data_IF_564012294141
#
_entry.id   IF_564012294141
#
_cell.length_a   1.000
_cell.length_b   1.000
_cell.length_c   1.000
_cell.angle_alpha   90.00
_cell.angle_beta   90.00
_cell.angle_gamma   90.00
#
_symmetry.space_group_name_H-M   'P 1'
#
loop_
_entity.id
_entity.type
_entity.pdbx_description
1 polymer ?
#
# COMPACT_ATOMS: atom_id res chain seq x y z
N UNK A 1 -56.62 54.99 8.11
CA UNK A 1 -55.23 54.24 7.71
C UNK A 1 -54.66 53.02 8.24
N UNK A 2 -54.99 52.96 9.75
CA UNK A 2 -54.63 51.57 10.38
C UNK A 2 -55.74 49.61 10.04
N UNK A 3 -56.94 50.21 9.40
CA UNK A 3 -57.29 49.29 8.97
C UNK A 3 -57.06 48.41 7.75
N UNK A 4 -56.34 49.32 6.67
CA UNK A 4 -55.86 48.50 5.51
C UNK A 4 -54.60 47.78 6.02
N UNK A 5 -53.92 48.59 7.23
CA UNK A 5 -52.59 47.60 7.14
C UNK A 5 -52.71 46.38 8.20
N UNK A 6 -53.81 46.41 9.15
CA UNK A 6 -54.58 45.15 9.73
C UNK A 6 -54.60 44.22 8.97
N UNK A 7 -55.79 44.61 7.98
CA UNK A 7 -56.17 43.29 6.96
C UNK A 7 -55.22 42.91 6.12
N UNK A 8 -53.85 43.82 5.90
CA UNK A 8 -52.62 43.02 5.04
C UNK A 8 -51.94 42.29 6.12
N UNK A 9 -51.22 42.71 7.18
CA UNK A 9 -50.43 41.80 7.87
C UNK A 9 -51.48 40.96 8.83
N UNK A 10 -52.92 40.84 8.73
CA UNK A 10 -53.59 39.56 8.98
C UNK A 10 -53.56 38.24 7.60
N UNK A 11 -53.63 39.14 6.35
CA UNK A 11 -53.50 38.50 5.18
C UNK A 11 -52.10 37.89 5.06
N UNK A 12 -50.79 38.30 5.81
CA UNK A 12 -49.96 37.55 5.01
C UNK A 12 -49.33 36.88 6.67
N UNK A 13 -50.60 36.73 7.56
CA UNK A 13 -49.87 35.86 8.91
C UNK A 13 -51.12 34.66 8.59
N UNK A 14 -52.10 34.87 8.05
CA UNK A 14 -52.93 33.45 7.32
C UNK A 14 -52.02 32.84 5.79
N UNK A 15 -51.47 33.70 4.82
CA UNK A 15 -50.76 32.97 3.86
C UNK A 15 -49.67 31.66 4.44
N UNK A 16 -48.67 32.82 6.00
CA UNK A 16 -47.57 31.99 6.26
C UNK A 16 -48.76 30.97 6.85
N UNK A 17 -49.45 30.77 7.77
CA UNK A 17 -49.81 29.30 8.54
C UNK A 17 -50.40 28.78 7.68
N UNK A 18 -51.00 28.57 5.99
CA UNK A 18 -51.45 28.01 5.26
C UNK A 18 -50.49 27.61 4.31
N UNK A 19 -48.99 28.38 4.26
CA UNK A 19 -48.12 27.82 3.89
C UNK A 19 -47.32 26.82 5.12
N UNK A 20 -47.05 27.29 5.85
CA UNK A 20 -46.84 26.10 6.95
C UNK A 20 -47.17 24.84 7.40
N UNK A 21 -48.96 25.20 7.06
CA UNK A 21 -49.42 23.61 6.86
C UNK A 21 -48.95 22.56 5.96
N UNK A 22 -49.23 23.18 4.86
CA UNK A 22 -49.02 22.64 3.25
C UNK A 22 -47.56 22.03 3.79
N UNK A 23 -46.57 22.63 4.01
CA UNK A 23 -45.03 21.73 4.05
C UNK A 23 -45.27 20.86 5.19
N UNK A 24 -46.37 21.29 6.65
CA UNK A 24 -46.64 20.26 7.57
C UNK A 24 -47.34 18.94 6.89
N UNK A 25 -48.21 18.98 5.96
CA UNK A 25 -48.69 17.70 5.36
C UNK A 25 -47.72 16.94 3.96
N UNK A 26 -46.25 17.27 3.57
CA UNK A 26 -45.94 16.80 2.78
C UNK A 26 -45.02 15.48 3.81
N UNK A 27 -44.95 14.17 2.94
CA UNK A 27 -44.32 13.15 3.49
C UNK A 27 -43.37 13.43 3.83
N UNK A 28 -42.23 12.77 5.14
CA UNK A 28 -41.01 12.98 5.38
C UNK A 28 -40.45 12.23 4.54
N UNK A 29 -40.50 11.46 3.43
CA UNK A 29 -40.23 10.54 2.39
C UNK A 29 -39.66 11.35 1.22
N UNK A 30 -41.34 12.15 1.03
CA UNK A 30 -41.26 12.99 0.02
C UNK A 30 -40.36 14.59 0.09
N UNK A 31 -40.40 14.65 1.64
CA UNK A 31 -39.67 16.25 1.81
C UNK A 31 -38.47 15.30 1.46
N UNK A 32 -37.82 14.59 1.76
CA UNK A 32 -36.25 14.00 1.87
C UNK A 32 -35.50 13.61 0.29
N UNK A 33 -36.83 13.34 -0.30
CA UNK A 33 -36.40 12.94 -1.34
C UNK A 33 -36.10 14.41 -2.74
N UNK A 34 -37.15 15.19 -2.33
CA UNK A 34 -36.81 17.09 -2.58
C UNK A 34 -35.54 17.04 -2.58
N UNK A 35 -35.62 16.99 -1.14
CA UNK A 35 -34.22 17.78 -0.40
C UNK A 35 -32.78 16.88 -1.12
N UNK A 36 -32.53 15.66 -1.45
CA UNK A 36 -31.89 14.89 -2.14
C UNK A 36 -32.08 15.24 -4.08
N UNK A 37 -32.82 15.94 -4.77
CA UNK A 37 -32.92 16.00 -5.60
C UNK A 37 -32.23 17.28 -6.01
N UNK A 38 -32.42 18.38 -5.04
CA UNK A 38 -32.50 20.22 -5.55
C UNK A 38 -31.01 20.20 -4.99
N UNK A 39 -30.13 19.26 -3.92
CA UNK A 39 -28.78 19.31 -3.85
C UNK A 39 -28.00 19.08 -5.35
N UNK A 40 -28.44 17.91 -6.10
CA UNK A 40 -27.89 16.93 -7.26
C UNK A 40 -27.90 18.27 -8.29
N UNK A 41 -29.00 18.65 -8.42
CA UNK A 41 -29.21 19.84 -9.00
C UNK A 41 -28.37 20.96 -9.15
N UNK A 42 -28.21 21.42 -7.59
CA UNK A 42 -26.96 22.43 -7.18
C UNK A 42 -25.38 21.93 -7.60
N UNK A 43 -25.44 21.09 -7.63
CA UNK A 43 -23.99 20.01 -7.95
C UNK A 43 -24.00 19.64 -9.57
N UNK A 44 -24.90 19.67 -10.21
CA UNK A 44 -25.02 19.24 -11.39
C UNK A 44 -24.70 20.79 -12.15
N UNK A 45 -25.40 21.70 -11.79
CA UNK A 45 -25.11 23.30 -11.97
C UNK A 45 -24.30 24.07 -11.54
N UNK A 46 -23.27 23.71 -10.59
CA UNK A 46 -21.97 24.19 -10.42
C UNK A 46 -20.94 23.34 -10.96
N UNK A 47 -20.91 21.95 -11.69
CA UNK A 47 -19.82 21.72 -12.66
C UNK A 47 -20.13 22.20 -14.10
N UNK A 48 -20.92 22.85 -14.38
CA UNK A 48 -21.32 23.42 -15.98
C UNK A 48 -20.86 22.29 -17.02
N UNK A 49 -21.20 21.31 -17.23
CA UNK A 49 -20.37 20.32 -17.89
C UNK A 49 -21.85 19.80 -18.92
N UNK A 50 -21.62 20.12 -20.39
CA UNK A 50 -22.70 19.55 -20.83
C UNK A 50 -22.86 17.91 -20.96
N UNK A 51 -22.36 17.36 -20.58
CA UNK A 51 -22.60 15.69 -20.30
C UNK A 51 -23.39 15.42 -19.78
N UNK A 52 -22.95 16.47 -18.26
CA UNK A 52 -23.79 15.85 -17.24
C UNK A 52 -25.19 16.84 -17.14
N UNK A 53 -25.30 17.65 -17.79
CA UNK A 53 -26.30 18.26 -18.38
C UNK A 53 -27.43 17.81 -18.81
N UNK A 54 -27.02 17.18 -19.90
CA UNK A 54 -28.14 15.90 -20.34
C UNK A 54 -27.98 14.50 -19.89
N UNK A 55 -26.82 14.28 -18.39
CA UNK A 55 -27.83 12.96 -18.05
C UNK A 55 -28.36 13.21 -16.41
N UNK A 56 -27.89 14.44 -16.22
CA UNK A 56 -28.64 14.80 -15.03
C UNK A 56 -30.01 15.86 -14.95
N UNK A 57 -30.57 15.69 -16.38
CA UNK A 57 -31.26 17.13 -16.82
C UNK A 57 -32.88 16.67 -15.94
N UNK A 58 -33.64 15.56 -15.99
CA UNK A 58 -34.25 14.28 -14.94
C UNK A 58 -33.82 13.57 -13.85
N UNK A 59 -33.75 14.29 -12.51
CA UNK A 59 -34.29 13.79 -11.28
C UNK A 59 -34.95 13.79 -11.16
N UNK A 60 -35.14 12.58 -10.91
CA UNK A 60 -36.97 12.21 -10.34
C UNK A 60 -36.88 11.71 -9.24
N UNK A 61 -37.68 11.84 -8.36
CA UNK A 61 -37.83 11.34 -7.16
C UNK A 61 -38.92 9.93 -7.08
N UNK A 62 -39.76 9.41 -8.21
CA UNK A 62 -40.97 8.87 -7.97
C UNK A 62 -41.25 7.89 -9.34
N UNK A 63 -40.28 7.24 -9.98
CA UNK A 63 -41.02 5.91 -10.15
C UNK A 63 -40.22 5.00 -10.13
N UNK A 64 -41.23 3.95 -10.27
CA UNK A 64 -40.97 2.62 -9.80
C UNK A 64 -39.53 1.73 -11.04
N UNK A 65 -39.17 2.06 -11.80
CA UNK A 65 -37.69 2.39 -12.09
C UNK A 65 -37.38 3.45 -12.76
N UNK A 66 -36.47 4.53 -11.94
CA UNK A 66 -35.97 5.93 -12.04
C UNK A 66 -35.07 5.66 -13.46
N UNK A 67 -34.69 6.98 -14.26
CA UNK A 67 -33.57 6.77 -15.52
C UNK A 67 -32.32 6.54 -14.51
N UNK A 68 -30.82 5.60 -15.20
CA UNK A 68 -29.83 5.37 -14.64
C UNK A 68 -29.07 7.12 -14.48
N UNK A 69 -29.59 7.96 -14.22
CA UNK A 69 -28.76 8.88 -13.66
C UNK A 69 -26.85 8.30 -13.83
N UNK A 70 -26.06 9.19 -14.41
CA UNK A 70 -24.90 8.47 -14.72
C UNK A 70 -23.97 9.08 -13.40
N UNK A 71 -23.37 7.94 -12.77
CA UNK A 71 -22.32 7.84 -11.72
C UNK A 71 -23.31 7.92 -10.42
N UNK A 72 -24.50 7.93 -10.32
CA UNK A 72 -26.04 8.05 -9.34
C UNK A 72 -25.82 6.18 -9.01
N UNK A 73 -25.66 6.36 -7.71
CA UNK A 73 -26.38 4.92 -6.86
C UNK A 73 -27.22 5.21 -6.16
N UNK A 74 -28.15 4.73 -6.31
CA UNK A 74 -29.57 4.90 -5.38
C UNK A 74 -30.02 3.16 -4.19
N UNK A 75 -30.41 3.23 -2.80
CA UNK A 75 -31.02 2.06 -2.29
C UNK A 75 -32.07 2.53 -1.64
N UNK A 76 -33.15 1.81 -2.12
CA UNK A 76 -34.30 2.45 -1.38
C UNK A 76 -34.96 3.45 -1.91
N UNK A 77 -35.04 4.09 -3.16
CA UNK A 77 -35.02 5.13 -3.18
C UNK A 77 -34.03 6.36 -2.74
N UNK A 78 -32.94 6.11 -1.75
CA UNK A 78 -32.51 7.17 -1.26
C UNK A 78 -30.75 7.34 -1.94
N UNK A 79 -30.10 7.94 -2.20
CA UNK A 79 -28.90 7.92 -3.11
C UNK A 79 -27.90 7.84 -1.88
N UNK A 80 -26.98 6.66 -2.58
CA UNK A 80 -25.80 6.07 -1.59
C UNK A 80 -24.76 6.49 -2.20
N UNK A 81 -24.90 6.70 -3.45
CA UNK A 81 -23.66 6.94 -4.43
C UNK A 81 -23.06 7.63 -5.57
N UNK A 82 -22.08 8.69 -5.33
CA UNK A 82 -21.88 9.61 -6.35
C UNK A 82 -20.26 9.32 -6.92
N UNK A 83 -20.07 9.09 -7.92
CA UNK A 83 -19.41 8.27 -8.81
C UNK A 83 -19.26 9.47 -10.02
N UNK A 84 -18.05 9.99 -10.25
CA UNK A 84 -18.05 11.06 -11.21
C UNK A 84 -16.78 11.38 -11.68
N UNK A 85 -15.73 10.20 -12.04
CA UNK A 85 -14.32 9.95 -12.19
C UNK A 85 -13.90 10.20 -13.93
N UNK A 86 -12.94 11.12 -13.89
CA UNK A 86 -12.09 11.23 -15.37
C UNK A 86 -13.35 11.96 -16.59
N UNK A 87 -14.37 12.39 -16.29
CA UNK A 87 -14.95 13.59 -17.32
C UNK A 87 -14.59 14.54 -17.54
N UNK A 88 -13.52 15.40 -17.18
CA UNK A 88 -13.21 16.87 -17.19
C UNK A 88 -14.02 18.07 -16.44
N UNK A 89 -14.82 17.47 -15.67
CA UNK A 89 -15.54 18.17 -14.86
C UNK A 89 -14.33 19.94 -14.05
N UNK A 90 -15.24 20.88 -14.56
CA UNK A 90 -14.54 21.76 -13.39
C UNK A 90 -15.63 22.55 -12.98
N UNK A 91 -15.57 23.85 -12.54
CA UNK A 91 -16.13 24.62 -11.89
C UNK A 91 -16.01 24.43 -9.78
N UNK A 92 -16.93 24.84 -9.25
CA UNK A 92 -17.09 24.57 -7.68
C UNK A 92 -17.87 24.15 -7.23
N UNK A 93 -17.43 23.15 -6.41
CA UNK A 93 -18.07 22.64 -5.20
C UNK A 93 -18.81 23.50 -4.00
N UNK A 94 -19.83 23.72 -3.52
CA UNK A 94 -19.71 24.60 -2.27
C UNK A 94 -19.75 23.92 -1.21
N UNK A 95 -19.14 24.09 -0.07
CA UNK A 95 -19.05 23.15 1.16
C UNK A 95 -20.18 22.17 1.77
N UNK A 96 -21.32 23.08 1.46
CA UNK A 96 -22.63 22.29 2.29
C UNK A 96 -23.42 21.51 1.18
N UNK A 97 -22.61 21.06 0.44
CA UNK A 97 -23.30 20.14 -1.05
C UNK A 97 -24.18 19.21 -0.72
N UNK A 98 -23.41 18.24 0.31
CA UNK A 98 -23.75 16.65 0.47
C UNK A 98 -24.69 16.84 1.57
N UNK A 99 -24.81 18.08 2.26
CA UNK A 99 -25.53 18.09 4.09
C UNK A 99 -27.13 17.39 3.83
N UNK A 100 -27.86 17.15 2.69
CA UNK A 100 -28.86 16.61 2.29
C UNK A 100 -28.98 15.50 2.37
N UNK A 101 -27.62 14.82 1.79
CA UNK A 101 -27.65 13.60 0.76
C UNK A 101 -27.09 12.38 2.50
N UNK A 102 -28.33 12.20 3.26
CA UNK A 102 -27.93 11.21 4.34
C UNK A 102 -27.66 9.70 4.33
N UNK A 103 -27.95 9.12 3.69
CA UNK A 103 -27.71 7.82 2.88
C UNK A 103 -26.48 7.65 2.34
N UNK A 104 -25.69 8.84 1.64
CA UNK A 104 -24.26 8.93 1.25
C UNK A 104 -23.31 7.91 1.72
N UNK A 105 -22.85 6.66 0.96
CA UNK A 105 -21.88 6.17 1.24
C UNK A 105 -20.86 5.81 0.57
N UNK A 106 -20.67 6.40 -0.77
CA UNK A 106 -19.49 6.40 -1.78
C UNK A 106 -19.56 8.14 -2.35
N UNK A 107 -18.75 8.32 -1.91
CA UNK A 107 -18.40 9.62 -3.00
C UNK A 107 -17.00 9.29 -3.69
N UNK A 108 -16.92 9.97 -5.45
CA UNK A 108 -15.66 9.85 -6.11
C UNK A 108 -15.83 10.60 -6.96
N UNK A 109 -14.78 11.87 -7.26
CA UNK A 109 -14.60 12.94 -8.06
C UNK A 109 -13.18 13.15 -8.74
N UNK A 110 -12.40 11.84 -8.69
CA UNK A 110 -11.12 11.45 -9.07
C UNK A 110 -10.74 11.99 -10.39
N UNK A 111 -10.09 12.78 -10.25
CA UNK A 111 -9.08 12.48 -12.02
C UNK A 111 -9.93 13.64 -12.80
N UNK A 112 -10.63 14.98 -12.03
CA UNK A 112 -11.33 16.01 -13.20
C UNK A 112 -10.36 17.46 -12.46
N UNK A 113 -10.87 18.72 -12.60
CA UNK A 113 -10.74 19.58 -12.47
C UNK A 113 -11.56 20.57 -11.87
N UNK A 114 -12.14 20.32 -10.52
CA UNK A 114 -12.93 20.76 -9.47
C UNK A 114 -12.32 21.38 -8.65
N UNK A 115 -12.60 22.65 -8.12
CA UNK A 115 -12.39 23.41 -7.17
C UNK A 115 -13.39 23.62 -6.19
N UNK A 116 -12.63 24.33 -5.02
CA UNK A 116 -13.40 24.71 -3.60
C UNK A 116 -12.73 24.09 -2.21
N UNK A 117 -13.32 23.92 -1.17
CA UNK A 117 -12.39 23.46 -0.15
C UNK A 117 -13.38 22.38 -0.17
N UNK A 118 -12.76 21.04 0.57
CA UNK A 118 -12.98 19.82 1.58
C UNK A 118 -14.83 19.92 1.82
N UNK A 119 -15.72 19.12 1.31
CA UNK A 119 -17.31 19.64 1.79
C UNK A 119 -17.43 19.02 3.14
N UNK A 120 -18.63 19.54 4.01
CA UNK A 120 -18.53 19.46 5.17
C UNK A 120 -19.95 17.74 5.33
N UNK A 121 -18.88 16.69 5.69
CA UNK A 121 -19.83 15.52 5.96
C UNK A 121 -20.14 15.05 6.97
N UNK A 122 -20.37 15.89 8.00
CA UNK A 122 -20.97 15.85 9.41
C UNK A 122 -22.52 15.10 9.49
N UNK A 123 -23.56 15.38 8.56
CA UNK A 123 -24.90 14.02 8.38
C UNK A 123 -24.53 13.18 7.75
N UNK A 124 -23.94 13.00 6.90
CA UNK A 124 -23.14 11.57 5.76
C UNK A 124 -22.89 11.01 6.94
N UNK A 125 -23.48 10.39 7.80
CA UNK A 125 -23.14 8.85 8.94
C UNK A 125 -23.52 7.60 8.39
N UNK A 126 -23.24 7.65 6.68
CA UNK A 126 -23.18 5.98 5.86
C UNK A 126 -21.60 6.15 5.39
N UNK A 127 -20.80 7.18 4.99
CA UNK A 127 -19.69 7.09 4.36
C UNK A 127 -18.89 6.41 4.73
N UNK A 128 -18.52 5.30 3.76
CA UNK A 128 -17.38 4.25 4.08
C UNK A 128 -16.38 4.98 2.85
N UNK A 129 -16.40 5.80 1.61
CA UNK A 129 -15.38 5.86 0.46
C UNK A 129 -15.64 7.52 -0.02
N UNK A 130 -14.45 7.97 0.08
CA UNK A 130 -14.52 9.17 -0.14
C UNK A 130 -13.13 9.19 -1.40
N UNK A 131 -13.03 9.56 -2.88
CA UNK A 131 -12.13 10.06 -3.71
C UNK A 131 -12.35 11.50 -3.91
N UNK A 132 -11.53 12.17 -4.00
CA UNK A 132 -11.33 13.83 -4.40
C UNK A 132 -10.08 14.03 -5.45
N UNK A 133 -9.29 13.05 -4.92
CA UNK A 133 -7.84 12.92 -5.86
C UNK A 133 -8.15 13.49 -7.19
N UNK A 134 -6.81 14.31 -7.53
CA UNK A 134 -6.72 14.17 -8.65
C UNK A 134 -7.24 15.34 -9.19
N UNK A 135 -7.36 16.84 -8.13
CA UNK A 135 -8.44 17.89 -8.77
C UNK A 135 -7.67 19.06 -8.31
N UNK A 136 -8.46 20.15 -7.67
CA UNK A 136 -7.97 21.42 -7.47
C UNK A 136 -8.78 22.14 -6.05
N UNK A 137 -9.33 21.19 -5.52
CA UNK A 137 -9.67 21.44 -3.98
C UNK A 137 -8.53 21.97 -2.90
N UNK A 138 -8.96 23.61 -2.35
CA UNK A 138 -8.23 23.92 -1.83
C UNK A 138 -8.63 23.79 -0.35
N UNK A 139 -8.31 25.26 0.73
CA UNK A 139 -8.49 25.30 2.07
C UNK A 139 -8.09 24.08 2.94
N UNK A 140 -8.46 23.63 3.84
CA UNK A 140 -8.24 22.43 4.76
C UNK A 140 -8.90 21.20 4.74
N UNK A 141 -8.55 20.25 5.34
CA UNK A 141 -9.26 18.78 5.61
C UNK A 141 -9.97 19.10 6.67
N UNK A 142 -11.38 19.09 6.23
CA UNK A 142 -12.38 19.13 6.84
C UNK A 142 -12.95 18.53 8.05
N UNK A 143 -12.95 19.30 9.42
CA UNK A 143 -12.75 18.10 10.72
C UNK A 143 -14.26 17.06 10.43
N UNK A 144 -14.94 17.73 9.42
CA UNK A 144 -16.55 17.01 10.05
C UNK A 144 -15.94 15.36 9.54
N UNK A 145 -15.10 14.92 8.20
CA UNK A 145 -14.56 13.57 8.25
C UNK A 145 -14.22 12.74 9.78
N UNK A 146 -13.76 13.66 10.77
CA UNK A 146 -13.31 12.57 11.89
C UNK A 146 -14.25 12.05 12.69
N UNK A 147 -15.81 12.77 12.14
CA UNK A 147 -17.35 12.34 12.82
C UNK A 147 -17.32 10.73 12.21
N UNK A 148 -17.40 10.58 11.18
CA UNK A 148 -16.75 9.56 9.72
C UNK A 148 -17.07 8.14 10.44
N UNK A 149 -17.66 7.53 11.37
CA UNK A 149 -17.13 6.28 12.20
C UNK A 149 -17.65 4.65 11.35
N UNK A 150 -17.56 4.88 10.06
CA UNK A 150 -17.66 3.81 8.85
C UNK A 150 -16.71 4.32 7.82
N UNK A 151 -16.19 5.16 7.82
CA UNK A 151 -14.75 5.52 6.50
C UNK A 151 -13.91 4.51 6.98
N UNK A 152 -13.78 3.92 5.47
CA UNK A 152 -12.78 2.48 5.33
C UNK A 152 -11.70 3.85 4.45
N UNK A 153 -11.81 4.53 3.14
CA UNK A 153 -10.95 5.02 2.21
C UNK A 153 -11.40 6.15 2.03
N UNK A 154 -10.11 7.13 2.64
CA UNK A 154 -10.30 8.77 2.06
C UNK A 154 -9.16 8.80 1.09
N UNK A 155 -9.35 9.28 0.21
CA UNK A 155 -8.25 9.69 -0.93
C UNK A 155 -8.61 11.07 -1.42
N UNK A 156 -7.25 12.27 -0.93
CA UNK A 156 -7.40 13.43 -1.09
C UNK A 156 -6.11 14.21 -2.36
N UNK A 157 -5.44 12.87 -2.58
CA UNK A 157 -3.72 13.36 -2.92
C UNK A 157 -4.21 14.18 -4.22
N UNK A 158 -3.53 14.88 -5.03
CA UNK A 158 -2.92 16.18 -5.84
C UNK A 158 -3.81 16.35 -5.76
N UNK A 159 -4.01 17.33 -5.17
CA UNK A 159 -4.60 19.04 -4.93
C UNK A 159 -3.95 20.27 -4.66
N UNK A 160 -4.59 21.32 -3.84
CA UNK A 160 -4.43 22.01 -3.36
C UNK A 160 -4.21 22.71 -1.77
N UNK A 161 -4.75 21.54 -0.82
CA UNK A 161 -4.82 21.52 0.20
C UNK A 161 -3.67 21.97 1.23
N UNK A 162 -4.40 22.84 2.70
CA UNK A 162 -3.51 23.47 2.81
C UNK A 162 -3.56 23.19 4.88
N UNK A 163 -2.66 23.82 5.67
CA UNK A 163 -3.02 23.61 6.83
C UNK A 163 -2.14 21.87 7.53
N UNK A 164 -2.68 21.45 8.61
CA UNK A 164 -2.78 20.33 9.68
C UNK A 164 -3.25 19.20 9.03
N UNK A 165 -2.67 17.84 9.10
CA UNK A 165 -3.74 16.63 9.21
C UNK A 165 -4.46 16.63 10.19
N UNK A 166 -5.44 16.59 10.44
CA UNK A 166 -6.56 16.10 11.45
C UNK A 166 -6.53 14.87 12.28
N UNK A 167 -6.98 14.72 13.37
CA UNK A 167 -6.64 13.89 14.22
C UNK A 167 -7.74 12.62 13.98
N UNK A 168 -7.20 11.64 12.58
CA UNK A 168 -8.15 10.00 12.45
C UNK A 168 -7.86 9.65 13.68
N UNK A 169 -8.88 9.00 14.67
CA UNK A 169 -8.91 8.24 14.91
C UNK A 169 -9.88 7.05 15.25
N UNK A 170 -10.48 7.30 14.01
CA UNK A 170 -11.33 6.41 13.17
C UNK A 170 -10.86 4.84 13.21
N UNK A 171 -11.02 4.01 14.00
CA UNK A 171 -10.58 2.31 13.64
C UNK A 171 -11.16 1.07 12.63
N UNK A 172 -12.15 1.36 11.59
CA UNK A 172 -11.97 1.56 10.46
C UNK A 172 -11.62 1.52 9.57
N UNK A 173 -10.47 2.56 9.55
CA UNK A 173 -9.88 3.07 8.58
C UNK A 173 -8.67 2.66 7.59
N UNK A 174 -9.32 2.08 6.53
CA UNK A 174 -7.92 1.30 6.16
C UNK A 174 -6.99 2.09 5.18
N UNK A 175 -7.55 2.48 4.04
CA UNK A 175 -6.46 3.64 2.97
C UNK A 175 -7.19 4.88 3.16
N UNK A 176 -5.88 5.87 3.68
CA UNK A 176 -5.73 7.05 3.44
C UNK A 176 -4.77 8.07 2.53
N UNK A 177 -5.00 8.75 1.80
CA UNK A 177 -3.88 8.97 1.23
C UNK A 177 -4.09 11.12 0.94
N UNK A 178 -3.18 11.50 1.52
CA UNK A 178 -2.81 13.20 1.53
C UNK A 178 -1.94 13.55 0.53
N UNK A 179 -1.34 12.87 -0.21
CA UNK A 179 0.18 13.26 -0.82
C UNK A 179 0.13 14.45 -2.19
N UNK A 180 1.10 15.02 -2.41
CA UNK A 180 1.35 16.16 -3.33
C UNK A 180 0.00 17.07 -3.19
N UNK A 181 -0.15 17.58 -1.35
CA UNK A 181 -0.92 18.61 -1.34
C UNK A 181 0.38 19.97 -0.66
N UNK A 182 -0.43 21.03 -0.41
CA UNK A 182 0.45 21.97 0.50
C UNK A 182 -0.10 22.17 1.77
N UNK A 183 -0.53 21.30 2.29
CA UNK A 183 -0.24 20.91 3.18
C UNK A 183 1.18 21.37 4.47
N UNK A 184 0.77 21.25 6.52
CA UNK A 184 1.92 21.45 6.71
C UNK A 184 1.88 21.57 7.85
N UNK A 185 2.61 21.01 9.15
CA UNK A 185 2.24 21.15 10.45
C UNK A 185 2.60 19.11 10.85
N UNK A 186 2.62 18.70 12.14
CA UNK A 186 2.84 17.69 13.18
C UNK A 186 2.09 16.52 12.42
N UNK A 187 2.66 15.33 12.38
CA UNK A 187 2.14 14.22 12.48
C UNK A 187 1.15 13.48 13.66
N UNK A 188 -0.35 13.52 12.96
CA UNK A 188 -1.42 13.32 14.29
C UNK A 188 -1.14 12.18 15.05
N UNK A 189 -1.24 11.97 16.52
CA UNK A 189 -0.82 11.00 17.02
C UNK A 189 -2.17 10.02 17.63
N UNK A 190 -2.64 9.44 16.50
CA UNK A 190 -3.96 8.77 16.72
C UNK A 190 -4.02 7.07 17.20
N UNK A 191 -5.00 6.85 18.09
CA UNK A 191 -4.85 6.02 18.67
C UNK A 191 -5.69 4.40 18.17
N UNK A 192 -4.19 3.78 17.44
CA UNK A 192 -4.37 2.60 17.11
C UNK A 192 -5.56 1.97 15.82
N UNK A 193 -5.89 2.49 15.05
CA UNK A 193 -5.21 2.16 13.38
C UNK A 193 -4.20 2.33 13.46
N UNK A 194 -3.46 1.16 12.89
CA UNK A 194 -2.30 0.68 12.74
C UNK A 194 -1.55 1.55 11.74
N UNK A 195 -1.15 2.26 11.41
CA UNK A 195 0.09 2.92 10.61
C UNK A 195 -0.52 4.17 9.36
N UNK A 196 -1.12 5.56 10.55
CA UNK A 196 -1.36 6.87 9.71
C UNK A 196 0.09 7.89 9.64
N UNK A 197 1.04 7.43 10.50
CA UNK A 197 1.90 6.86 10.70
C UNK A 197 2.60 6.18 9.98
N UNK A 198 1.89 5.68 9.14
CA UNK A 198 3.02 5.48 7.14
C UNK A 198 2.61 6.17 6.26
N UNK A 199 1.51 6.91 6.12
CA UNK A 199 0.57 8.18 5.39
C UNK A 199 1.40 9.50 5.98
N UNK A 200 2.09 9.53 6.53
CA UNK A 200 3.13 10.74 6.41
C UNK A 200 4.72 9.89 6.85
N UNK A 201 5.02 8.33 6.87
CA UNK A 201 5.89 7.67 6.48
C UNK A 201 6.07 7.76 4.87
N UNK A 202 6.93 8.55 4.31
CA UNK A 202 7.53 9.82 4.86
C UNK A 202 7.21 11.50 4.20
N UNK A 203 6.01 11.61 3.20
CA UNK A 203 5.33 12.67 2.65
C UNK A 203 5.83 13.22 1.82
N UNK A 204 7.40 13.27 2.32
CA UNK A 204 8.76 14.37 2.71
C UNK A 204 10.48 14.24 2.78
N UNK A 205 10.52 12.39 2.94
CA UNK A 205 11.52 12.25 2.10
C UNK A 205 11.55 12.65 0.78
N UNK A 206 10.80 13.15 -0.02
CA UNK A 206 10.40 13.57 -1.10
C UNK A 206 10.59 15.04 -1.27
N UNK A 207 10.80 15.88 0.05
CA UNK A 207 11.38 17.30 0.34
C UNK A 207 12.66 17.60 0.60
N UNK A 208 13.05 16.32 1.45
CA UNK A 208 14.73 16.04 1.06
C UNK A 208 15.11 15.54 -0.47
N UNK A 209 14.12 15.46 -1.47
CA UNK A 209 14.38 15.59 -2.98
C UNK A 209 14.31 17.33 -3.23
N UNK A 210 13.07 17.88 -2.84
CA UNK A 210 12.99 18.97 -3.56
C UNK A 210 13.88 20.15 -3.17
N UNK A 211 14.94 19.79 -2.51
CA UNK A 211 15.69 20.87 -1.80
C UNK A 211 17.08 20.30 -2.45
N UNK A 212 17.41 19.29 -2.19
CA UNK A 212 18.80 18.54 -2.38
C UNK A 212 19.49 18.28 -3.60
N UNK A 213 19.01 19.13 -4.94
CA UNK A 213 19.24 19.35 -6.26
C UNK A 213 19.37 20.98 -6.81
N UNK A 214 19.24 21.77 -5.04
CA UNK A 214 18.38 23.04 -5.63
C UNK A 214 19.76 24.05 -5.69
N UNK A 215 20.86 23.28 -4.76
CA UNK A 215 21.91 24.18 -4.44
C UNK A 215 23.48 23.19 -4.34
N UNK A 216 23.92 22.22 -5.54
CA UNK A 216 25.06 21.67 -5.81
C UNK A 216 25.25 21.56 -6.99
N UNK A 217 26.27 22.62 -7.88
CA UNK A 217 27.14 23.14 -8.22
C UNK A 217 27.92 21.83 -8.08
N UNK A 218 28.95 22.09 -9.31
CA UNK A 218 30.12 21.82 -9.74
C UNK A 218 31.02 19.84 -9.79
N UNK A 219 31.22 19.66 -10.77
CA UNK A 219 32.04 18.68 -11.04
C UNK A 219 32.20 17.16 -10.21
N UNK A 220 31.90 15.84 -11.01
CA UNK A 220 32.59 15.16 -11.77
C UNK A 220 31.62 14.22 -12.81
N UNK A 221 32.47 14.07 -14.04
CA UNK A 221 31.93 12.89 -14.73
C UNK A 221 32.60 12.15 -15.36
N UNK A 222 32.87 11.19 -14.17
CA UNK A 222 33.25 9.91 -15.01
C UNK A 222 33.50 8.93 -13.79
N UNK A 223 32.15 8.12 -13.78
CA UNK A 223 32.53 6.83 -13.50
C UNK A 223 30.87 6.37 -13.63
N UNK A 224 30.84 4.84 -14.78
CA UNK A 224 30.27 4.52 -15.51
C UNK A 224 29.26 3.29 -13.76
N UNK A 225 29.07 3.73 -12.89
CA UNK A 225 28.80 3.04 -11.42
C UNK A 225 26.89 2.50 -12.42
N UNK A 226 26.58 1.42 -12.43
CA UNK A 226 25.15 0.87 -12.85
C UNK A 226 24.59 0.00 -11.98
N UNK A 227 25.50 -0.01 -10.59
CA UNK A 227 25.13 -0.72 -8.90
C UNK A 227 23.63 -0.47 -8.43
N UNK A 228 23.37 0.94 -8.81
CA UNK A 228 22.17 1.38 -8.01
C UNK A 228 20.93 1.23 -7.75
N UNK A 229 20.58 0.14 -8.49
CA UNK A 229 19.00 -0.33 -9.03
C UNK A 229 18.33 -1.36 -8.72
N UNK A 230 18.56 -1.92 -7.76
CA UNK A 230 17.70 -2.40 -6.71
C UNK A 230 18.24 -2.14 -5.24
N UNK A 231 19.73 -1.66 -4.83
CA UNK A 231 19.75 -1.11 -4.04
C UNK A 231 19.48 0.61 -3.70
N UNK A 232 17.77 0.34 -3.73
CA UNK A 232 17.48 1.90 -4.05
C UNK A 232 17.45 2.54 -3.02
N UNK A 233 18.57 2.61 -2.30
CA UNK A 233 18.52 3.14 -0.76
C UNK A 233 17.43 3.05 0.39
N UNK A 234 17.66 1.96 0.56
CA UNK A 234 16.90 1.34 1.91
C UNK A 234 17.55 2.48 3.50
N UNK A 235 17.14 3.35 3.09
CA UNK A 235 17.07 4.55 4.35
C UNK A 235 16.27 3.94 5.59
N UNK A 236 17.20 3.88 6.38
CA UNK A 236 16.26 3.68 8.18
C UNK A 236 16.65 5.21 8.10
N UNK A 237 14.76 5.03 8.97
CA UNK A 237 14.18 5.83 9.18
C UNK A 237 13.29 6.14 10.58
N UNK A 238 13.30 7.27 11.36
CA UNK A 238 13.19 7.65 12.71
C UNK A 238 12.01 8.24 12.47
N UNK A 239 10.81 8.20 13.38
CA UNK A 239 10.04 9.07 13.69
C UNK A 239 10.56 10.07 15.20
N UNK A 240 10.01 11.20 15.51
CA UNK A 240 10.30 11.94 16.30
C UNK A 240 10.44 11.39 17.91
N UNK A 241 9.05 10.85 17.84
CA UNK A 241 8.57 9.95 19.36
C UNK A 241 7.98 8.32 19.02
N UNK A 242 8.60 7.73 17.43
CA UNK A 242 7.87 6.44 17.14
C UNK A 242 8.96 5.37 16.63
N UNK A 243 8.49 3.99 16.30
CA UNK A 243 9.49 3.25 15.92
C UNK A 243 10.15 3.46 14.83
N UNK A 244 11.49 2.66 14.76
CA UNK A 244 12.01 2.84 13.37
C UNK A 244 11.34 2.10 12.18
N UNK A 245 11.61 2.67 10.89
CA UNK A 245 11.09 1.44 9.91
C UNK A 245 12.06 1.71 8.65
N UNK A 246 11.96 0.66 7.56
CA UNK A 246 12.90 0.76 6.71
C UNK A 246 12.38 1.17 5.64
N UNK A 247 12.86 2.34 4.70
CA UNK A 247 11.79 2.67 3.15
C UNK A 247 12.26 1.84 2.18
N UNK A 248 11.66 1.29 1.29
CA UNK A 248 12.57 0.35 0.52
C UNK A 248 11.59 0.99 -0.80
N UNK A 249 12.87 1.48 -2.00
CA UNK A 249 12.12 1.97 -3.18
C UNK A 249 12.28 0.95 -4.36
N UNK A 250 10.31 0.49 -4.44
CA UNK A 250 10.42 -0.33 -6.37
C UNK A 250 10.79 0.12 -7.37
N UNK A 251 11.34 -0.50 -8.09
CA UNK A 251 11.58 -0.06 -9.82
C UNK A 251 11.58 -1.25 -10.72
N UNK A 252 11.37 -0.86 -11.80
CA UNK A 252 11.41 -1.98 -12.72
C UNK A 252 10.62 -2.81 -12.84
N UNK A 253 9.08 -2.56 -12.27
CA UNK A 253 7.72 -3.36 -12.51
C UNK A 253 7.12 -2.93 -12.88
N UNK A 254 6.32 -4.09 -13.71
CA UNK A 254 5.68 -4.12 -14.84
C UNK A 254 4.22 -3.25 -14.63
N UNK A 255 3.70 -2.81 -15.79
CA UNK A 255 2.72 -1.87 -15.94
C UNK A 255 1.75 -2.57 -15.12
N UNK A 256 0.90 -1.54 -14.06
CA UNK A 256 0.27 -1.80 -13.00
C UNK A 256 -0.92 -0.38 -12.88
N UNK A 257 -2.05 -0.92 -12.85
CA UNK A 257 -3.01 0.07 -12.18
C UNK A 257 -2.67 0.44 -10.57
N UNK A 258 -4.03 1.26 -10.11
CA UNK A 258 -3.43 1.28 -8.57
C UNK A 258 -3.84 0.61 -7.76
N UNK A 259 -5.20 -0.36 -8.29
CA UNK A 259 -5.79 -1.59 -7.62
C UNK A 259 -5.26 -2.85 -7.55
N UNK A 260 -4.57 -3.50 -9.28
CA UNK A 260 -4.04 -3.88 -8.79
C UNK A 260 -3.01 -4.16 -7.90
N UNK A 261 -2.03 -2.96 -8.06
CA UNK A 261 -0.50 -2.80 -7.35
C UNK A 261 -1.14 -3.26 -5.25
N UNK A 262 -2.40 -2.32 -4.99
CA UNK A 262 -3.13 -2.41 -4.21
C UNK A 262 -3.67 -3.95 -3.34
N UNK A 263 -3.97 -4.56 -4.42
CA UNK A 263 -3.92 -5.79 -4.36
C UNK A 263 -3.18 -6.77 -4.34
N UNK A 264 -1.96 -6.58 -4.86
CA UNK A 264 -0.68 -7.37 -4.42
C UNK A 264 0.37 -7.45 -3.21
N UNK A 265 -0.35 -6.03 -2.81
CA UNK A 265 0.75 -5.65 -1.59
C UNK A 265 -0.19 -6.27 -0.53
N UNK A 266 -1.73 -5.89 -0.92
CA UNK A 266 -2.72 -6.68 0.37
C UNK A 266 -2.47 -8.59 1.17
N UNK A 267 -2.27 -8.92 -0.36
CA UNK A 267 -1.84 -10.30 -0.63
C UNK A 267 -0.81 -10.40 0.05
N UNK A 268 0.71 -9.81 -0.03
CA UNK A 268 1.44 -9.39 0.69
C UNK A 268 1.50 -9.28 2.35
N UNK A 269 1.03 -8.22 2.87
CA UNK A 269 0.74 -8.11 4.61
C UNK A 269 0.04 -8.55 4.74
N UNK A 270 -1.20 -9.74 4.12
CA UNK A 270 -1.70 -10.64 5.20
C UNK A 270 -0.94 -11.85 5.38
N UNK A 271 0.42 -12.16 5.19
CA UNK A 271 1.00 -13.03 5.20
C UNK A 271 1.97 -12.33 6.44
N UNK A 272 1.00 -13.28 7.77
CA UNK A 272 1.07 -12.85 9.22
C UNK A 272 1.89 -14.18 9.69
N UNK A 273 3.30 -13.62 9.78
CA UNK A 273 4.26 -15.08 10.07
C UNK A 273 5.62 -14.47 11.36
N UNK A 274 6.07 -14.71 12.17
CA UNK A 274 7.03 -14.13 13.14
C UNK A 274 8.39 -14.67 12.81
N UNK A 275 8.68 -15.78 11.29
CA UNK A 275 9.66 -15.01 10.76
C UNK A 275 9.84 -14.68 9.11
N UNK A 276 8.62 -14.07 8.95
CA UNK A 276 8.69 -12.77 7.69
C UNK A 276 8.58 -11.69 8.33
N UNK A 277 9.46 -10.64 8.10
CA UNK A 277 9.80 -9.27 7.90
C UNK A 277 8.29 -8.65 7.34
N UNK A 278 7.10 -8.08 8.35
CA UNK A 278 5.70 -7.27 8.02
C UNK A 278 6.18 -6.41 7.22
N UNK A 279 5.13 -6.44 6.24
CA UNK A 279 5.35 -5.20 5.27
C UNK A 279 4.50 -4.26 6.06
N UNK A 280 4.38 -3.40 6.59
CA UNK A 280 3.55 -2.16 7.37
C UNK A 280 2.28 -1.40 6.44
N UNK A 281 3.18 -0.95 5.71
CA UNK A 281 2.05 -0.18 4.38
C UNK A 281 3.34 0.38 3.44
N UNK A 282 2.58 0.79 2.36
CA UNK A 282 3.27 1.30 1.08
C UNK A 282 2.47 2.88 0.53
N UNK A 283 3.77 3.00 -0.37
CA UNK A 283 3.28 4.42 -1.20
C UNK A 283 3.11 3.97 -2.53
N UNK A 284 2.27 4.37 -2.96
CA UNK A 284 1.86 4.32 -4.98
C UNK A 284 1.76 5.84 -5.17
N UNK A 285 2.07 6.25 -6.57
CA UNK A 285 1.99 7.20 -7.25
C UNK A 285 2.50 7.38 -8.87
N UNK A 286 2.29 7.73 -9.48
CA UNK A 286 2.46 7.09 -11.01
C UNK A 286 4.29 7.18 -10.50
N UNK A 287 5.19 8.17 -10.39
CA UNK A 287 6.83 7.96 -10.73
C UNK A 287 7.43 7.32 -9.83
N UNK A 288 6.69 7.07 -8.22
CA UNK A 288 7.39 6.53 -6.80
C UNK A 288 6.33 5.47 -6.52
N UNK A 289 6.99 4.32 -6.31
CA UNK A 289 6.53 3.20 -5.64
C UNK A 289 7.58 2.73 -4.09
N UNK A 290 6.73 2.62 -2.57
CA UNK A 290 7.77 3.00 -1.75
C UNK A 290 6.96 1.56 -0.82
N UNK A 291 7.66 0.59 -0.22
CA UNK A 291 7.48 -0.36 0.76
C UNK A 291 7.80 -0.20 2.32
N UNK A 292 7.25 -0.49 3.17
CA UNK A 292 8.21 0.01 4.44
C UNK A 292 7.79 -1.29 5.28
N UNK A 293 8.92 -1.45 5.83
CA UNK A 293 8.65 -2.63 7.18
C UNK A 293 9.39 -2.15 8.36
N UNK A 294 9.33 -3.01 9.32
CA UNK A 294 10.06 -2.62 10.94
C UNK A 294 11.64 -2.51 10.57
N UNK A 295 12.11 -1.63 11.05
CA UNK A 295 13.71 -1.65 11.49
C UNK A 295 14.29 -2.90 12.06
N UNK A 296 14.91 -3.79 11.56
CA UNK A 296 15.42 -4.94 12.56
C UNK A 296 16.94 -4.49 12.69
N UNK A 297 17.18 -4.57 14.07
CA UNK A 297 18.17 -3.82 14.23
C UNK A 297 19.47 -4.23 14.63
N UNK A 298 18.99 -6.24 13.94
CA UNK A 298 20.66 -6.33 14.69
C UNK A 298 21.16 -6.95 13.59
N UNK A 299 22.75 -7.18 13.17
CA UNK A 299 23.15 -7.65 11.94
C UNK A 299 24.10 -8.53 11.99
N UNK A 300 24.26 -9.46 13.26
CA UNK A 300 25.07 -10.38 13.23
C UNK A 300 24.54 -11.74 13.83
N UNK A 301 24.96 -12.70 12.78
CA UNK A 301 23.87 -13.90 13.02
C UNK A 301 24.90 -15.10 14.56
N UNK A 302 24.79 -14.34 15.63
CA UNK A 302 25.28 -15.48 16.72
C UNK A 302 24.53 -16.57 16.73
N UNK A 303 23.67 -16.99 16.24
CA UNK A 303 22.77 -18.04 16.44
C UNK A 303 22.34 -19.16 14.93
N UNK A 304 23.60 -19.55 14.14
CA UNK A 304 22.91 -20.10 12.68
C UNK A 304 22.41 -20.75 12.82
N UNK A 305 22.15 -21.38 13.78
CA UNK A 305 20.80 -22.73 13.49
C UNK A 305 19.55 -22.30 14.03
N UNK A 306 19.45 -21.28 14.83
CA UNK A 306 17.91 -20.85 15.16
C UNK A 306 17.88 -19.83 13.69
N UNK A 307 18.40 -19.30 13.50
CA UNK A 307 18.43 -18.26 11.61
C UNK A 307 17.81 -19.37 10.74
N UNK A 308 18.68 -20.65 10.82
CA UNK A 308 18.30 -21.27 9.49
C UNK A 308 16.73 -22.09 9.78
N UNK A 309 16.80 -22.74 10.81
CA UNK A 309 14.83 -22.93 11.68
C UNK A 309 14.43 -21.75 11.30
N UNK A 310 14.24 -20.82 11.31
CA UNK A 310 13.36 -19.45 11.44
C UNK A 310 13.08 -19.50 10.13
N UNK A 311 14.16 -19.20 8.92
CA UNK A 311 13.71 -18.72 7.68
C UNK A 311 13.03 -20.10 7.07
N UNK A 312 13.14 -21.75 7.44
CA UNK A 312 12.85 -22.80 7.16
C UNK A 312 11.28 -22.60 7.34
N UNK A 313 10.64 -22.65 8.50
CA UNK A 313 9.15 -21.96 8.93
C UNK A 313 8.70 -20.88 8.18
N UNK A 314 9.03 -19.66 7.76
CA UNK A 314 9.05 -18.64 7.30
C UNK A 314 8.72 -19.19 5.35
N UNK A 315 9.37 -20.19 4.96
CA UNK A 315 9.11 -20.88 3.44
C UNK A 315 7.73 -21.63 3.76
N UNK A 316 8.09 -22.18 4.61
CA UNK A 316 6.40 -23.28 5.05
C UNK A 316 5.85 -22.57 5.66
N UNK A 317 5.58 -21.39 5.86
CA UNK A 317 4.36 -20.59 5.75
C UNK A 317 3.24 -19.92 4.89
N UNK A 318 4.42 -19.69 4.15
CA UNK A 318 4.34 -18.88 2.56
C UNK A 318 4.25 -19.77 1.60
N UNK A 319 4.61 -21.62 1.86
CA UNK A 319 4.29 -22.34 1.33
C UNK A 319 3.00 -23.28 1.56
N UNK A 320 2.33 -23.00 2.62
CA UNK A 320 1.35 -23.33 2.74
C UNK A 320 -0.29 -22.45 2.71
N UNK A 321 0.18 -21.03 2.89
CA UNK A 321 -1.06 -20.42 3.40
C UNK A 321 -1.46 -19.91 1.79
N UNK A 322 -1.95 -20.07 1.04
CA UNK A 322 -2.37 -20.41 -0.11
C UNK A 322 -3.88 -19.89 -0.19
N UNK A 323 -4.06 -19.09 0.43
CA UNK A 323 -5.60 -18.25 0.62
C UNK A 323 -5.87 -18.00 -0.99
N UNK A 324 -5.22 -17.21 -2.09
CA UNK A 324 -4.91 -17.09 -2.85
C UNK A 324 -4.26 -17.60 -3.99
N UNK A 325 -5.03 -18.26 -4.67
CA UNK A 325 -3.88 -18.49 -6.27
C UNK A 325 -2.81 -17.69 -6.68
N UNK A 326 -2.01 -16.75 -6.05
CA UNK A 326 -1.05 -15.74 -6.78
C UNK A 326 0.11 -16.02 -6.07
N UNK A 327 0.28 -16.34 -5.03
CA UNK A 327 1.65 -16.13 -4.05
C UNK A 327 2.46 -17.35 -3.53
N UNK A 328 2.78 -18.29 -4.38
CA UNK A 328 3.91 -19.05 -4.24
C UNK A 328 5.09 -19.01 -5.35
N UNK A 329 5.95 -18.55 -5.34
CA UNK A 329 7.07 -18.73 -4.05
C UNK A 329 7.66 -17.25 -3.96
N UNK A 330 8.78 -17.98 -3.18
CA UNK A 330 9.65 -16.23 -1.75
C UNK A 330 10.39 -15.94 -3.45
N UNK A 331 10.75 -16.35 -4.17
CA UNK A 331 11.21 -16.15 -5.63
C UNK A 331 12.81 -15.49 -5.10
N UNK A 332 13.19 -14.58 -4.18
CA UNK A 332 14.69 -14.13 -3.85
C UNK A 332 15.12 -14.42 -2.29
N UNK A 333 15.16 -16.05 -2.31
CA UNK A 333 16.15 -15.85 -0.96
C UNK A 333 17.43 -15.82 -1.06
N UNK A 334 18.36 -15.38 -0.20
CA UNK A 334 19.43 -15.08 -0.04
C UNK A 334 20.17 -14.33 1.60
N UNK A 335 21.08 -14.36 1.93
CA UNK A 335 21.21 -14.06 2.98
C UNK A 335 21.73 -12.36 3.38
N UNK A 336 21.09 -11.84 2.44
CA UNK A 336 21.04 -10.26 2.30
C UNK A 336 19.51 -9.97 2.81
N UNK A 337 18.35 -11.06 2.40
CA UNK A 337 17.18 -10.92 2.70
C UNK A 337 16.55 -11.32 3.99
N UNK A 338 17.66 -11.79 5.00
CA UNK A 338 17.06 -12.36 6.01
C UNK A 338 17.79 -11.28 7.53
N UNK A 339 17.07 -10.62 7.65
CA UNK A 339 17.13 -9.91 8.91
C UNK A 339 17.04 -10.22 9.95
N UNK A 340 17.63 -9.62 11.41
CA UNK A 340 17.52 -9.76 12.80
C UNK A 340 17.13 -8.80 13.22
N UNK A 341 15.72 -8.96 14.34
CA UNK A 341 15.13 -8.05 15.37
C UNK A 341 15.95 -8.19 16.86
N UNK A 342 15.21 -7.12 17.05
CA UNK A 342 15.57 -6.79 18.62
C UNK A 342 15.66 -7.84 19.64
N UNK A 343 15.18 -8.98 19.08
CA UNK A 343 15.13 -10.24 19.98
C UNK A 343 16.43 -11.58 19.42
N UNK A 344 16.95 -10.72 18.18
CA UNK A 344 17.97 -11.87 17.68
C UNK A 344 16.60 -12.87 16.72
N UNK A 345 15.24 -12.42 16.62
CA UNK A 345 14.49 -13.10 15.49
C UNK A 345 14.82 -13.02 14.18
N UNK A 346 14.96 -14.35 12.99
CA UNK A 346 14.85 -14.27 11.90
C UNK A 346 13.94 -13.63 10.98
N UNK A 347 14.28 -12.86 10.75
CA UNK A 347 13.00 -12.25 9.38
C UNK A 347 13.52 -12.06 8.32
N UNK A 348 12.74 -13.05 7.44
CA UNK A 348 12.58 -13.15 5.98
C UNK A 348 11.78 -11.70 5.37
N UNK A 349 12.64 -11.52 4.48
CA UNK A 349 12.18 -9.86 3.59
C UNK A 349 12.47 -10.32 2.28
N UNK A 350 11.12 -9.23 1.32
CA UNK A 350 11.18 -9.30 0.25
C UNK A 350 10.56 -10.80 -0.56
N UNK A 351 9.65 -10.97 0.05
CA UNK A 351 9.02 -12.12 -0.33
C UNK A 351 7.62 -11.71 -1.08
N UNK A 352 7.11 -12.10 -2.12
CA UNK A 352 6.12 -12.17 -2.53
C UNK A 352 6.33 -10.97 -4.01
N UNK A 353 7.12 -10.07 -3.83
CA UNK A 353 7.53 -9.26 -4.92
C UNK A 353 7.88 -9.85 -6.00
N UNK A 354 7.90 -11.14 -6.76
CA UNK A 354 7.95 -12.16 -8.21
C UNK A 354 6.22 -11.18 -8.77
N UNK A 355 5.32 -11.29 -8.19
CA UNK A 355 4.31 -10.74 -8.63
C UNK A 355 4.46 -9.18 -9.37
N UNK A 356 5.30 -8.42 -8.78
CA UNK A 356 5.32 -6.85 -9.18
C UNK A 356 6.06 -6.53 -10.44
N UNK A 357 7.42 -7.42 -10.18
CA UNK A 357 8.65 -6.84 -10.80
C UNK A 357 8.59 -7.34 -12.59
N UNK A 358 9.28 -6.90 -13.33
CA UNK A 358 8.99 -7.32 -15.00
C UNK A 358 9.60 -8.80 -14.86
N UNK A 359 9.66 -9.70 -15.76
CA UNK A 359 10.07 -11.21 -15.78
C UNK A 359 11.46 -10.82 -16.53
N UNK A 360 11.86 -10.37 -16.87
CA UNK A 360 13.26 -10.33 -17.85
C UNK A 360 14.07 -9.58 -16.61
N UNK A 361 13.46 -8.73 -15.71
CA UNK A 361 14.46 -8.81 -14.59
C UNK A 361 14.43 -9.23 -13.07
N UNK A 362 13.69 -9.86 -12.92
CA UNK A 362 13.49 -11.08 -12.20
C UNK A 362 14.66 -11.82 -12.70
N UNK A 363 14.53 -12.61 -13.75
CA UNK A 363 15.55 -13.37 -14.39
C UNK A 363 16.74 -13.13 -14.46
N UNK A 364 17.32 -11.62 -14.76
CA UNK A 364 18.60 -11.29 -14.10
C UNK A 364 19.01 -11.15 -12.56
N UNK A 365 17.87 -11.13 -11.84
CA UNK A 365 18.57 -10.42 -10.99
C UNK A 365 18.25 -11.33 -9.41
N UNK A 366 17.19 -12.23 -9.14
CA UNK A 366 16.74 -13.35 -8.13
C UNK A 366 17.29 -14.82 -8.44
N UNK A 367 16.98 -14.87 -7.05
CA UNK A 367 17.94 -16.46 -6.89
C UNK A 367 17.11 -17.20 -7.40
N UNK A 368 15.97 -17.52 -7.14
CA UNK A 368 15.34 -18.52 -7.65
C UNK A 368 15.02 -18.53 -8.94
N UNK A 369 15.21 -17.70 -9.82
CA UNK A 369 15.39 -17.70 -11.06
C UNK A 369 16.37 -18.03 -12.12
N UNK A 370 17.87 -18.40 -10.92
CA UNK A 370 19.07 -19.11 -11.10
C UNK A 370 19.02 -20.58 -11.04
N UNK A 371 17.47 -20.78 -10.71
CA UNK A 371 17.67 -22.46 -10.11
C UNK A 371 17.49 -23.56 -11.67
N UNK A 372 17.89 -24.77 -11.17
CA UNK A 372 17.90 -25.63 -12.11
C UNK A 372 16.99 -25.64 -12.84
N UNK A 373 15.44 -25.43 -11.81
CA UNK A 373 14.06 -25.69 -12.04
C UNK A 373 13.46 -24.75 -13.28
N UNK A 374 14.14 -23.63 -12.92
CA UNK A 374 13.89 -22.28 -13.76
C UNK A 374 14.36 -22.31 -14.95
N UNK A 375 16.34 -22.71 -14.98
CA UNK A 375 16.62 -22.79 -15.92
C UNK A 375 16.04 -23.91 -16.90
N UNK A 376 15.54 -25.06 -16.74
CA UNK A 376 15.14 -26.14 -17.85
C UNK A 376 13.46 -25.56 -18.02
N UNK A 377 12.45 -25.25 -16.93
CA UNK A 377 10.94 -25.16 -17.44
C UNK A 377 10.28 -23.88 -17.09
N UNK A 378 11.67 -22.71 -17.10
CA UNK A 378 11.27 -21.37 -17.40
C UNK A 378 10.10 -21.22 -15.88
N UNK A 379 9.80 -21.79 -15.03
CA UNK A 379 8.54 -21.67 -14.03
C UNK A 379 9.22 -22.24 -12.74
N UNK A 380 9.43 -20.58 -11.87
CA UNK A 380 9.79 -20.86 -10.45
C UNK A 380 8.81 -21.39 -9.59
N UNK A 381 9.29 -22.43 -8.76
CA UNK A 381 8.28 -23.06 -7.76
C UNK A 381 8.51 -23.33 -6.09
N UNK A 382 8.06 -23.63 -5.50
CA UNK A 382 8.22 -24.18 -4.15
C UNK A 382 9.56 -24.85 -4.30
N UNK A 383 9.86 -25.85 -5.21
CA UNK A 383 11.21 -26.20 -5.41
C UNK A 383 12.53 -25.31 -5.50
N UNK A 384 12.09 -24.52 -6.22
CA UNK A 384 13.39 -23.59 -6.77
C UNK A 384 13.85 -22.83 -5.48
N UNK A 385 12.46 -22.39 -4.34
CA UNK A 385 12.77 -21.93 -2.96
C UNK A 385 13.59 -22.86 -2.40
N UNK A 386 13.49 -23.95 -2.11
CA UNK A 386 13.92 -25.08 -1.59
C UNK A 386 16.04 -24.79 -1.74
N UNK A 387 15.98 -24.83 -3.28
CA UNK A 387 17.42 -24.76 -3.95
C UNK A 387 17.32 -23.19 -3.13
N UNK A 388 16.93 -22.04 -3.20
CA UNK A 388 17.83 -21.16 -2.64
C UNK A 388 18.11 -21.07 -1.21
N UNK A 389 17.08 -21.68 -0.70
CA UNK A 389 17.70 -22.29 0.60
C UNK A 389 18.87 -22.79 0.63
N UNK A 390 19.07 -24.27 0.22
CA UNK A 390 20.24 -24.91 0.07
C UNK A 390 21.04 -23.61 -0.18
N UNK A 391 21.42 -22.64 -0.79
CA UNK A 391 22.09 -21.60 -1.39
C UNK A 391 22.40 -20.85 -0.12
N UNK A 392 21.80 -19.90 0.65
CA UNK A 392 21.51 -19.56 1.89
C UNK A 392 22.26 -20.32 2.86
N UNK A 393 21.90 -21.31 3.03
CA UNK A 393 22.50 -22.39 4.39
C UNK A 393 24.02 -22.97 4.02
N UNK A 394 24.64 -22.65 2.69
CA UNK A 394 25.94 -22.23 2.40
C UNK A 394 26.87 -20.95 2.62
N UNK A 395 25.87 -19.84 2.41
CA UNK A 395 26.60 -18.69 2.89
C UNK A 395 26.18 -18.52 4.34
N UNK A 396 25.57 -19.49 4.93
CA UNK A 396 25.57 -19.32 6.77
C UNK A 396 26.54 -20.67 7.03
N UNK A 397 27.04 -21.71 6.59
CA UNK A 397 28.32 -22.46 6.93
C UNK A 397 29.10 -21.87 6.62
N UNK A 398 29.73 -21.38 5.61
CA UNK A 398 31.04 -20.84 4.76
C UNK A 398 31.58 -19.77 4.77
N UNK A 399 30.45 -18.35 5.69
CA UNK A 399 30.72 -17.35 5.53
C UNK A 399 31.31 -16.39 4.28
N UNK A 400 30.86 -17.03 3.28
CA UNK A 400 31.32 -16.88 1.62
C UNK A 400 29.66 -16.40 0.92
N UNK A 401 29.60 -15.54 -0.14
CA UNK A 401 28.43 -15.19 -0.80
C UNK A 401 28.54 -15.63 -1.90
N UNK A 402 27.25 -16.49 -2.41
CA UNK A 402 27.06 -17.25 -3.56
C UNK A 402 27.15 -16.16 -4.29
N UNK A 403 27.77 -16.60 -5.90
CA UNK A 403 27.94 -16.02 -7.20
C UNK A 403 26.10 -15.97 -7.80
N UNK A 404 25.42 -16.73 -7.31
CA UNK A 404 23.47 -16.46 -7.60
C UNK A 404 23.21 -15.29 -6.83
N UNK A 405 24.10 -15.02 -5.49
CA UNK A 405 23.58 -14.14 -4.97
C UNK A 405 23.91 -12.64 -4.84
N UNK A 406 25.51 -12.76 -5.73
CA UNK A 406 26.45 -11.32 -5.92
C UNK A 406 26.00 -10.66 -7.19
N UNK A 407 26.69 -9.41 -7.06
CA UNK A 407 26.83 -8.23 -7.89
C UNK A 407 28.13 -8.90 -8.70
N UNK A 408 28.05 -7.79 -9.80
CA UNK A 408 28.83 -7.92 -11.21
C UNK A 408 30.11 -7.13 -10.35
N UNK A 409 30.82 -7.91 -10.46
CA UNK A 409 32.10 -7.50 -9.73
C UNK A 409 32.61 -7.91 -8.62
N UNK A 410 32.00 -8.74 -7.69
CA UNK A 410 32.53 -9.37 -6.64
C UNK A 410 33.12 -10.66 -6.86
N UNK A 411 34.26 -10.47 -6.20
CA UNK A 411 34.87 -12.04 -6.02
C UNK A 411 33.73 -13.31 -5.29
N UNK A 412 32.80 -14.12 -6.19
CA UNK A 412 31.70 -14.89 -5.80
C UNK A 412 32.18 -16.25 -6.21
N UNK A 413 31.66 -17.22 -5.55
CA UNK A 413 31.74 -18.38 -5.76
C UNK A 413 30.71 -19.41 -6.03
N UNK A 414 30.46 -20.02 -6.60
CA UNK A 414 29.25 -21.20 -6.90
C UNK A 414 29.16 -21.84 -5.64
N UNK A 415 28.53 -21.46 -4.48
CA UNK A 415 29.15 -22.44 -3.43
C UNK A 415 28.34 -23.89 -3.28
N UNK A 416 27.31 -24.34 -4.14
CA UNK A 416 26.78 -25.43 -4.39
C UNK A 416 27.37 -26.54 -5.43
N UNK A 417 28.09 -25.42 -6.35
CA UNK A 417 29.23 -26.82 -6.94
C UNK A 417 30.57 -26.91 -6.58
N UNK A 418 31.09 -26.23 -5.54
CA UNK A 418 32.39 -25.75 -4.89
C UNK A 418 32.45 -26.91 -3.41
N UNK A 419 30.86 -26.93 -2.97
CA UNK A 419 30.88 -27.86 -1.81
C UNK A 419 30.21 -29.50 -1.93
N UNK A 420 30.23 -29.48 -3.30
CA UNK A 420 29.80 -30.79 -3.82
C UNK A 420 30.97 -31.28 -3.94
N UNK A 421 32.14 -30.40 -4.28
CA UNK A 421 33.28 -30.93 -4.66
C UNK A 421 34.08 -31.27 -3.42
N UNK A 422 34.17 -30.39 -2.58
CA UNK A 422 34.79 -30.66 -1.41
C UNK A 422 34.33 -31.76 -0.35
N UNK A 423 33.09 -32.23 -0.04
CA UNK A 423 32.58 -32.95 0.35
C UNK A 423 32.49 -34.45 -0.73
N UNK A 424 32.80 -34.51 -1.67
CA UNK A 424 33.09 -35.48 -2.39
C UNK A 424 35.03 -35.78 -2.47
N UNK A 425 35.82 -35.03 -2.03
CA UNK A 425 37.04 -35.17 -1.99
C UNK A 425 37.43 -35.00 -0.70
N UNK A 426 36.39 -35.30 0.33
CA UNK A 426 36.55 -35.43 2.01
C UNK A 426 36.76 -34.15 2.91
N UNK A 427 37.28 -32.59 2.13
CA UNK A 427 37.76 -31.59 2.76
C UNK A 427 36.53 -31.20 3.54
N UNK A 428 35.65 -31.57 4.33
CA UNK A 428 34.41 -31.32 4.55
C UNK A 428 34.54 -30.00 5.82
N UNK A 429 35.50 -30.34 6.34
CA UNK A 429 36.35 -29.67 7.57
C UNK A 429 36.90 -27.43 7.04
N UNK A 430 36.97 -27.86 5.74
CA UNK A 430 37.17 -26.61 5.11
C UNK A 430 35.94 -26.05 4.57
N UNK A 431 34.73 -26.63 4.58
CA UNK A 431 33.85 -25.98 3.98
C UNK A 431 33.22 -24.61 5.22
N UNK A 432 33.49 -24.92 6.28
CA UNK A 432 33.08 -24.21 7.54
C UNK A 432 33.86 -23.02 8.12
N UNK A 433 33.37 -21.95 8.23
CA UNK A 433 34.43 -20.58 8.79
C UNK A 433 35.21 -20.86 10.01
N UNK A 434 36.07 -20.10 9.83
CA UNK A 434 36.79 -20.44 11.42
C UNK A 434 36.03 -20.13 12.45
N UNK A 435 35.22 -19.44 12.96
CA UNK A 435 34.06 -19.37 14.21
C UNK A 435 33.45 -20.77 14.48
N UNK A 436 32.71 -21.69 13.73
CA UNK A 436 32.53 -22.98 13.41
C UNK A 436 33.61 -23.77 13.93
N UNK A 437 34.46 -23.55 12.78
CA UNK A 437 35.57 -24.95 13.06
C UNK A 437 36.48 -24.63 14.43
N UNK A 438 36.35 -23.77 14.81
CA UNK A 438 37.07 -23.59 16.41
C UNK A 438 36.02 -24.26 17.02
N UNK A 439 34.97 -24.23 16.95
CA UNK A 439 33.32 -24.96 18.21
C UNK A 439 33.35 -26.25 17.62
N UNK A 440 34.03 -27.18 18.47
CA UNK A 440 33.31 -28.62 18.39
C UNK A 440 32.94 -29.00 19.09
N UNK A 441 31.76 -28.34 19.49
CA UNK A 441 30.41 -29.13 20.26
C UNK A 441 29.46 -28.65 19.23
N UNK A 442 29.69 -27.43 18.01
CA UNK A 442 28.71 -27.50 16.87
C UNK A 442 28.49 -28.40 16.02
N UNK A 443 29.95 -29.24 15.30
CA UNK A 443 30.28 -29.98 14.58
C UNK A 443 28.79 -30.67 14.31
N UNK A 444 28.51 -31.76 15.38
CA UNK A 444 27.38 -32.17 14.93
C UNK A 444 25.96 -31.77 14.26
N UNK A 445 25.76 -30.22 14.84
CA UNK A 445 24.52 -29.58 14.19
C UNK A 445 24.59 -28.86 12.52
N UNK A 446 26.05 -28.69 12.32
CA UNK A 446 26.32 -28.13 11.33
C UNK A 446 26.60 -28.68 10.23
N UNK A 447 27.33 -30.51 10.75
CA UNK A 447 27.28 -31.28 9.35
C UNK A 447 25.81 -31.87 9.23
N UNK A 448 24.82 -31.76 10.08
CA UNK A 448 23.52 -32.02 9.62
C UNK A 448 22.83 -30.75 8.75
N UNK A 449 23.34 -29.68 8.67
CA UNK A 449 22.86 -28.64 8.13
C UNK A 449 23.83 -28.15 6.98
N UNK A 450 25.08 -28.98 7.15
CA UNK A 450 25.75 -28.91 5.55
C UNK A 450 24.80 -30.35 4.55
N UNK A 451 24.38 -31.44 5.70
CA UNK A 451 23.70 -32.45 4.93
C UNK A 451 22.71 -31.94 3.97
N UNK A 452 21.87 -31.25 4.90
CA UNK A 452 20.55 -30.48 4.22
C UNK A 452 20.92 -29.68 2.88
N UNK A 453 21.90 -28.62 3.10
CA UNK A 453 22.51 -27.97 2.35
C UNK A 453 22.35 -28.40 1.22
N UNK A 454 23.53 -29.54 1.38
CA UNK A 454 23.62 -30.29 -0.16
C UNK A 454 22.43 -30.76 -0.57
N UNK A 455 21.76 -31.55 -0.16
CA UNK A 455 20.00 -32.08 -0.92
C UNK A 455 19.60 -30.99 -1.24
N UNK A 456 19.64 -29.78 -0.54
CA UNK A 456 19.05 -28.63 -0.83
C UNK A 456 19.34 -28.01 -2.66
N UNK A 457 20.44 -28.14 -2.29
CA UNK A 457 21.50 -27.87 -3.72
C UNK A 457 21.32 -28.66 -4.67
N UNK A 458 21.00 -29.83 -4.98
CA UNK A 458 21.08 -30.75 -5.81
C UNK A 458 20.23 -30.05 -7.05
N UNK A 459 20.94 -30.90 -8.51
CA UNK A 459 20.33 -31.00 -9.65
C UNK A 459 19.08 -31.43 -10.25
N UNK A 460 18.90 -32.56 -9.60
CA UNK A 460 17.30 -33.35 -9.61
C UNK A 460 16.63 -32.52 -8.37
N UNK A 461 15.22 -32.17 -9.44
CA UNK A 461 14.34 -31.51 -8.93
C UNK A 461 13.41 -32.78 -8.13
N UNK A 462 13.33 -34.29 -8.11
CA UNK A 462 13.18 -35.06 -7.47
C UNK A 462 14.07 -35.39 -5.80
N UNK A 463 15.29 -35.04 -6.10
CA UNK A 463 15.36 -34.95 -5.00
C UNK A 463 15.81 -33.90 -3.95
N UNK A 464 15.32 -32.89 -4.52
CA UNK A 464 15.56 -31.49 -3.45
C UNK A 464 14.14 -31.48 -2.39
N UNK A 465 14.84 -32.05 -1.56
CA UNK A 465 14.16 -32.21 -0.34
C UNK A 465 12.84 -30.97 0.04
N UNK A 466 11.64 -31.76 -0.27
CA UNK A 466 10.40 -30.60 0.06
C UNK A 466 9.61 -31.36 -0.32
N UNK A 467 9.42 -32.81 0.53
CA UNK A 467 8.32 -34.06 0.19
C UNK A 467 8.63 -34.67 1.70
N UNK A 468 9.18 -33.85 2.95
CA UNK A 468 9.47 -34.70 3.68
C UNK A 468 9.63 -33.48 4.84
#
# INVERSE_FOLDING_TARGET
MGSLQFFKNLLLITLLLLFNRAIAQIDPSERLCIEERDALSALRDGFNNSFLNVKWANILCYLNHPPELYGIQRSNDRITGIVLENLGLTGKVEANAFVNLTMLAILSFKNNSISGEVMDFSLNQKMIQIDLSSNKFDGQISDSLLTLNFLESLQLQHNMLTGSIPEFNQSTLRQFNVSNNQLSGPIPNTADSSIFQLLFIFWKLKEEQEKNNASQEEVDYNSNDTSKLIEAKEKRAMMDDGPAVVVKRLRDLKPLTSDEFASQLQAIADQKHPNLLPLIAYYYSRDEKLLVHKFASNGNVYNRLHVARGVARALEHLHLNTTSQTLVPHGNLKSSNVLLDENEMPLVSDYGLTSLIALPILAQRMVSYKSPEYLGYKKVSKKSDVWSYGGFLLELLTGKVSAHSAHEGLSSVDLCNWVHRAVREEWTAEIFDLEIAAQRSANHGMLRLLNLAVRCCDKSPEKAAGDD
#
